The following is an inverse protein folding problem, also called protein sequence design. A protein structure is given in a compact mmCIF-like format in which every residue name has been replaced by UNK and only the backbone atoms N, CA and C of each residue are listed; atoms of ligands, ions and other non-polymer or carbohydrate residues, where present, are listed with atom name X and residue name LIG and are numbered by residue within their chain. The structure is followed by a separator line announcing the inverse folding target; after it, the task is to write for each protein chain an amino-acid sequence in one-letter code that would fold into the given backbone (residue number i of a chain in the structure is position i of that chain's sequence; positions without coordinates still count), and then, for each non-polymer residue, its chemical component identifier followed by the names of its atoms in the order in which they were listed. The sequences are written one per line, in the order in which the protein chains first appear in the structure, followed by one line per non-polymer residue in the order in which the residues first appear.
data_IF_184288304942
#
_entry.id   IF_184288304942
#
_cell.length_a   1.000
_cell.length_b   1.000
_cell.length_c   1.000
_cell.angle_alpha   90.00
_cell.angle_beta   90.00
_cell.angle_gamma   90.00
#
_symmetry.space_group_name_H-M   'P 1'
#
loop_
_entity.id
_entity.type
_entity.pdbx_description
1 polymer ?
#
# COMPACT_ATOMS: atom_id res chain seq x y z
N UNK A 1 -9.15 19.75 -0.04
CA UNK A 1 -9.44 18.38 -0.63
C UNK A 1 -9.48 17.48 0.62
N UNK A 2 -10.11 16.45 0.53
CA UNK A 2 -10.26 15.41 1.92
C UNK A 2 -9.16 14.16 0.79
N UNK A 3 -8.42 14.04 2.29
CA UNK A 3 -7.48 12.73 2.60
C UNK A 3 -8.04 11.50 2.57
N UNK A 4 -7.34 10.55 2.59
CA UNK A 4 -7.62 9.16 3.05
C UNK A 4 -6.60 8.72 3.15
N UNK A 5 -6.46 7.50 4.18
CA UNK A 5 -5.50 6.34 4.80
C UNK A 5 -6.48 5.41 3.70
N UNK A 6 -5.42 4.49 2.99
CA UNK A 6 -6.11 2.89 2.36
C UNK A 6 -5.43 2.61 2.87
N UNK A 7 -6.40 0.88 2.77
CA UNK A 7 -5.54 -0.43 3.04
C UNK A 7 -6.13 -1.05 1.82
N UNK A 8 -4.81 -1.77 0.78
CA UNK A 8 -4.62 -2.35 0.01
C UNK A 8 -4.47 -3.78 0.33
N UNK A 9 -5.39 -4.83 0.15
CA UNK A 9 -5.08 -6.20 0.72
C UNK A 9 -3.91 -6.91 -0.59
N UNK A 10 -3.63 -7.83 0.03
CA UNK A 10 -2.20 -9.13 -0.99
C UNK A 10 -2.17 -9.99 -0.38
N UNK A 11 -2.12 -11.45 -0.95
CA UNK A 11 -1.94 -12.60 -0.87
C UNK A 11 -0.79 -12.45 -0.40
N UNK A 12 0.39 -12.26 -1.59
CA UNK A 12 1.65 -12.08 -1.56
C UNK A 12 2.68 -10.67 -1.45
N UNK A 13 3.79 -10.55 -0.83
CA UNK A 13 4.21 -9.48 -1.05
C UNK A 13 4.98 -8.81 -1.92
N UNK A 14 4.85 -9.85 -3.11
CA UNK A 14 5.20 -9.56 -4.42
C UNK A 14 4.02 -8.44 -5.35
N UNK A 15 3.26 -9.30 -4.91
CA UNK A 15 1.94 -8.91 -5.65
C UNK A 15 1.30 -7.34 -4.87
N UNK A 16 1.86 -7.33 -3.45
CA UNK A 16 1.36 -5.86 -2.73
C UNK A 16 2.30 -5.16 -3.54
N UNK A 17 3.58 -5.40 -4.14
CA UNK A 17 4.90 -4.40 -4.68
C UNK A 17 4.55 -4.33 -6.01
N UNK A 18 3.45 -4.75 -6.78
CA UNK A 18 3.11 -4.88 -7.92
C UNK A 18 2.10 -3.81 -8.06
N UNK A 19 1.32 -4.41 -7.35
CA UNK A 19 -0.21 -3.05 -7.44
C UNK A 19 0.63 -1.78 -6.88
N UNK A 20 1.23 -1.33 -5.67
CA UNK A 20 2.08 -0.27 -5.18
C UNK A 20 2.61 0.28 -6.50
N UNK A 21 3.59 -0.07 -7.12
CA UNK A 21 4.43 0.31 -7.62
C UNK A 21 3.02 0.48 -9.19
N UNK A 22 2.35 0.13 -9.36
CA UNK A 22 1.01 0.39 -10.68
C UNK A 22 0.69 1.84 -10.00
N UNK A 23 -0.02 1.68 -8.81
CA UNK A 23 -0.85 3.02 -7.96
C UNK A 23 0.19 4.32 -8.24
N UNK A 24 1.27 3.98 -8.00
CA UNK A 24 2.83 5.13 -7.74
C UNK A 24 2.84 5.60 -9.08
N UNK A 25 3.23 4.26 -10.15
CA UNK A 25 3.43 5.22 -10.81
C UNK A 25 2.53 5.99 -12.04
N UNK A 26 1.00 6.02 -11.49
CA UNK A 26 0.07 7.28 -11.39
C UNK A 26 -0.27 8.17 -10.65
N UNK A 27 0.15 8.24 -9.62
CA UNK A 27 0.20 9.29 -8.53
C UNK A 27 -0.97 8.61 -8.08
N UNK A 28 -1.33 7.78 -8.00
CA UNK A 28 -2.86 7.57 -7.54
C UNK A 28 -3.14 7.34 -5.57
N UNK A 29 -1.40 6.87 -5.30
CA UNK A 29 -1.25 6.79 -4.25
C UNK A 29 0.08 7.71 -3.56
N UNK A 30 0.07 7.97 -2.13
CA UNK A 30 1.27 8.32 -1.97
C UNK A 30 2.81 7.57 -1.89
N UNK A 31 2.00 6.26 -1.54
CA UNK A 31 2.95 5.05 -0.98
C UNK A 31 3.22 5.27 0.67
N UNK A 32 3.74 3.90 0.68
CA UNK A 32 3.76 3.07 2.41
C UNK A 32 4.02 1.72 2.37
N UNK A 33 4.28 1.65 3.31
CA UNK A 33 4.47 0.34 4.22
C UNK A 33 3.84 -0.95 3.36
N UNK A 34 4.31 -2.56 3.57
CA UNK A 34 3.73 -3.75 2.64
C UNK A 34 3.55 -3.96 4.04
N UNK A 35 2.81 -4.28 4.47
CA UNK A 35 2.73 -5.12 6.09
C UNK A 35 2.15 -5.89 6.16
N UNK A 36 2.66 -7.60 6.39
CA UNK A 36 2.38 -9.15 6.24
C UNK A 36 2.21 -9.64 7.88
N UNK A 37 1.49 -10.51 7.72
CA UNK A 37 1.49 -11.66 9.06
C UNK A 37 0.40 -12.51 8.79
N UNK A 38 -0.03 -13.48 9.67
CA UNK A 38 -0.96 -14.74 9.44
C UNK A 38 -2.28 -13.99 9.34
N UNK A 39 -3.32 -14.31 8.89
CA UNK A 39 -4.77 -14.13 8.62
C UNK A 39 -5.60 -15.21 8.56
N UNK A 40 -6.80 -15.46 9.49
CA UNK A 40 -7.87 -15.63 9.22
C UNK A 40 -9.20 -15.47 8.65
N UNK A 41 -9.90 -15.78 7.51
CA UNK A 41 -10.72 -15.70 6.59
C UNK A 41 -12.14 -16.70 6.76
N UNK A 42 -13.08 -16.36 6.91
CA UNK A 42 -15.05 -17.14 6.51
C UNK A 42 -14.54 -16.54 4.84
N UNK A 43 -15.08 -18.04 4.02
CA UNK A 43 -15.11 -18.15 3.02
C UNK A 43 -16.16 -18.66 2.40
N UNK A 44 -17.34 -18.34 1.80
CA UNK A 44 -18.07 -19.11 0.74
C UNK A 44 -17.16 -19.02 -0.43
N UNK A 45 -17.60 -20.67 -0.85
CA UNK A 45 -16.50 -20.73 -1.97
C UNK A 45 -17.78 -20.66 -3.06
N UNK A 46 -19.00 -20.61 -2.77
CA UNK A 46 -20.25 -21.33 -3.84
C UNK A 46 -20.01 -20.24 -5.18
N UNK A 47 -19.80 -18.56 -4.89
CA UNK A 47 -19.29 -17.28 -5.97
C UNK A 47 -18.10 -17.62 -5.99
N UNK A 48 -17.02 -18.24 -5.88
CA UNK A 48 -15.59 -18.00 -6.40
C UNK A 48 -14.76 -18.67 -6.83
N UNK A 49 -13.98 -18.26 -7.60
CA UNK A 49 -12.97 -18.81 -9.01
C UNK A 49 -11.98 -19.57 -8.05
N UNK A 50 -12.55 -20.57 -6.99
CA UNK A 50 -12.42 -21.96 -6.70
C UNK A 50 -12.46 -22.64 -7.89
N UNK A 51 -12.01 -24.57 -8.07
CA UNK A 51 -12.27 -25.48 -8.67
C UNK A 51 -13.66 -25.60 -8.37
N UNK A 52 -14.72 -25.97 -9.34
CA UNK A 52 -15.69 -26.01 -9.77
C UNK A 52 -16.45 -27.24 -8.17
N UNK A 53 -15.41 -28.30 -7.93
CA UNK A 53 -15.95 -29.01 -6.66
C UNK A 53 -15.79 -28.84 -5.72
N UNK A 54 -15.54 -27.61 -5.20
CA UNK A 54 -15.29 -26.94 -4.08
C UNK A 54 -16.53 -25.79 -3.80
N UNK A 55 -17.34 -25.17 -5.02
CA UNK A 55 -18.16 -24.08 -5.07
C UNK A 55 -19.41 -24.29 -4.30
N UNK A 56 -19.02 -25.30 -3.00
CA UNK A 56 -20.18 -26.17 -2.47
C UNK A 56 -20.91 -24.42 -1.76
N UNK A 57 -22.33 -24.69 -1.39
CA UNK A 57 -22.48 -23.62 -0.43
C UNK A 57 -22.25 -23.54 0.88
N UNK A 58 -21.59 -23.62 1.25
CA UNK A 58 -20.21 -23.65 2.51
C UNK A 58 -19.55 -22.83 3.22
N UNK A 59 -19.45 -22.13 4.38
CA UNK A 59 -18.35 -21.34 4.81
C UNK A 59 -17.31 -22.56 5.13
N UNK A 60 -16.13 -21.68 4.80
CA UNK A 60 -14.89 -22.28 5.60
C UNK A 60 -14.21 -21.38 5.89
N UNK A 61 -12.79 -21.94 7.13
CA UNK A 61 -12.21 -21.10 7.27
C UNK A 61 -10.79 -21.26 6.56
N UNK A 62 -10.28 -20.38 6.19
CA UNK A 62 -9.45 -20.08 5.58
C UNK A 62 -7.83 -19.48 6.63
N UNK A 63 -6.81 -20.10 6.40
CA UNK A 63 -5.62 -19.55 7.40
C UNK A 63 -4.29 -19.66 6.46
N UNK A 64 -4.25 -17.96 5.97
CA UNK A 64 -2.86 -17.52 5.09
C UNK A 64 -2.02 -16.63 5.55
N UNK A 65 -0.79 -16.88 5.27
CA UNK A 65 -0.33 -15.06 5.12
C UNK A 65 -1.12 -13.89 3.97
N UNK A 66 -1.08 -12.77 4.89
CA UNK A 66 -1.49 -12.19 3.93
C UNK A 66 -1.43 -10.84 4.16
N UNK A 67 -1.06 -9.74 3.14
CA UNK A 67 -0.16 -8.04 3.18
C UNK A 67 -1.43 -7.02 3.08
N UNK A 68 -0.97 -5.92 3.70
CA UNK A 68 -1.90 -5.01 3.57
C UNK A 68 -0.40 -3.65 3.20
N UNK A 69 -1.00 -3.39 1.67
CA UNK A 69 -0.32 -1.86 1.42
C UNK A 69 -1.32 -1.05 2.17
N UNK A 70 -0.57 0.22 3.13
CA UNK A 70 -0.49 1.44 3.89
C UNK A 70 -0.36 2.72 3.36
N UNK A 71 -1.58 3.20 2.53
CA UNK A 71 -1.16 4.40 2.01
C UNK A 71 -2.05 5.59 2.11
N UNK A 72 -1.89 6.79 1.77
CA UNK A 72 -2.54 8.01 1.50
C UNK A 72 -3.33 8.37 0.09
N UNK A 73 -4.34 8.26 0.05
CA UNK A 73 -5.05 8.61 -1.54
C UNK A 73 -6.04 10.34 -0.93
N UNK A 74 -6.12 11.07 -2.15
CA UNK A 74 -7.27 11.94 -2.15
C UNK A 74 -8.71 11.24 -2.76
N UNK A 75 -9.53 12.12 -2.12
CA UNK A 75 -11.08 11.90 -2.90
C UNK A 75 -11.06 11.82 -4.04
N UNK A 76 -10.79 12.25 -4.62
CA UNK A 76 -11.04 12.36 -6.44
C UNK A 76 -10.35 10.96 -7.20
N UNK A 77 -9.54 10.64 -6.23
CA UNK A 77 -8.67 9.04 -6.86
C UNK A 77 -8.70 7.63 -6.68
N UNK A 78 -10.00 7.64 -5.72
CA UNK A 78 -10.46 6.44 -5.53
C UNK A 78 -11.06 5.49 -6.11
N UNK A 79 -11.70 5.69 -7.18
CA UNK A 79 -12.36 5.17 -8.45
C UNK A 79 -11.61 4.52 -9.45
N UNK A 80 -10.10 5.10 -9.83
CA UNK A 80 -9.38 5.07 -10.80
C UNK A 80 -8.11 4.08 -9.74
N UNK A 81 -7.96 4.30 -8.63
CA UNK A 81 -6.99 3.58 -7.67
C UNK A 81 -7.89 2.40 -7.55
N UNK A 82 -9.08 2.02 -7.41
CA UNK A 82 -9.42 0.58 -7.46
C UNK A 82 -9.61 0.10 -8.84
N UNK A 83 -9.67 0.48 -9.64
CA UNK A 83 -9.61 -0.01 -11.35
C UNK A 83 -8.10 -0.30 -11.33
N UNK A 84 -7.21 0.66 -10.84
CA UNK A 84 -5.93 -0.02 -10.99
C UNK A 84 -5.65 -1.24 -10.21
N UNK A 85 -5.89 -1.10 -9.08
CA UNK A 85 -5.74 -1.71 -7.44
C UNK A 85 -5.96 -3.28 -8.25
N UNK A 86 -7.26 -3.16 -8.50
CA UNK A 86 -7.69 -5.14 -9.11
C UNK A 86 -7.76 -5.13 -10.45
N UNK A 87 -7.15 -4.49 -10.96
CA UNK A 87 -6.31 -5.13 -12.10
C UNK A 87 -4.29 -5.45 -12.28
N UNK A 88 -4.02 -4.75 -11.16
CA UNK A 88 -2.86 -5.60 -10.92
C UNK A 88 -3.10 -6.67 -9.91
N UNK A 89 -3.76 -6.52 -9.24
CA UNK A 89 -4.28 -7.79 -8.03
C UNK A 89 -4.41 -9.34 -8.73
N UNK A 90 -4.11 -10.67 -8.21
CA UNK A 90 -4.09 -11.24 -9.06
C UNK A 90 -5.24 -12.84 -8.03
N UNK A 91 -5.57 -11.81 -6.68
CA UNK A 91 -6.67 -12.11 -5.47
C UNK A 91 -8.18 -11.73 -7.04
N UNK A 92 -8.90 -13.40 -5.89
CA UNK A 92 -10.16 -12.84 -6.84
C UNK A 92 -11.01 -11.64 -5.97
N UNK A 93 -10.47 -11.28 -4.56
CA UNK A 93 -11.20 -10.27 -4.25
C UNK A 93 -10.00 -9.47 -3.94
N UNK A 94 -9.53 -7.83 -4.33
CA UNK A 94 -8.75 -7.08 -3.86
C UNK A 94 -9.24 -6.46 -2.64
N UNK A 95 -8.96 -6.69 -1.46
CA UNK A 95 -10.42 -5.95 -0.60
C UNK A 95 -9.45 -4.80 -0.42
N UNK A 96 -10.34 -3.36 -0.55
CA UNK A 96 -10.21 -1.90 -0.43
C UNK A 96 -10.47 -1.22 0.88
N UNK A 97 -10.33 -0.34 1.12
CA UNK A 97 -11.39 0.34 2.64
C UNK A 97 -10.02 2.17 2.38
N UNK A 98 -11.41 2.60 2.61
CA UNK A 98 -10.50 4.07 2.46
C UNK A 98 -11.37 4.78 3.92
N UNK A 99 -10.27 5.33 5.23
CA UNK A 99 -9.91 5.55 6.26
C UNK A 99 -10.58 7.33 6.12
N UNK A 100 -11.58 8.50 6.50
CA UNK A 100 -11.13 9.62 6.27
C UNK A 100 -10.50 9.95 7.52
N UNK A 101 -9.32 10.38 6.99
CA UNK A 101 -7.79 11.14 8.14
C UNK A 101 -8.11 12.40 8.34
N UNK A 102 -7.40 12.65 9.58
CA UNK A 102 -7.16 14.33 9.44
C UNK A 102 -5.39 14.50 9.57
N UNK A 103 -4.66 14.88 8.75
CA UNK A 103 -3.45 15.31 8.71
C UNK A 103 -2.96 16.33 9.70
N UNK A 104 -1.68 16.08 9.79
CA UNK A 104 -0.86 17.11 10.95
C UNK A 104 -0.67 18.40 9.71
N UNK A 105 -0.29 19.42 9.62
CA UNK A 105 0.10 20.30 8.98
C UNK A 105 1.39 19.68 8.10
N UNK A 106 2.38 19.10 8.45
CA UNK A 106 3.64 18.87 7.33
C UNK A 106 3.39 18.02 6.80
N UNK A 107 2.17 16.47 7.06
CA UNK A 107 1.81 15.84 6.28
C UNK A 107 0.73 16.36 5.15
N UNK A 108 0.16 16.85 5.31
CA UNK A 108 -1.21 17.77 4.59
C UNK A 108 -0.32 18.32 3.62
N UNK A 109 1.08 19.42 3.65
CA UNK A 109 1.89 20.30 2.46
C UNK A 109 2.28 19.17 1.77
N UNK A 110 2.92 17.96 2.53
CA UNK A 110 3.88 16.80 1.53
C UNK A 110 2.68 15.75 0.66
N UNK A 111 1.73 15.63 0.99
CA UNK A 111 0.58 15.06 0.35
C UNK A 111 -0.15 16.02 -0.97
N UNK A 112 -0.15 17.62 -0.86
CA UNK A 112 -0.91 18.39 -1.65
C UNK A 112 0.76 18.40 -2.58
N UNK A 113 1.86 18.73 -2.11
CA UNK A 113 2.92 19.06 -3.16
C UNK A 113 3.35 17.04 -3.92
N UNK A 114 2.83 15.77 -3.38
CA UNK A 114 3.00 14.72 -3.79
C UNK A 114 1.96 14.37 -4.90
N UNK A 115 0.88 15.17 -4.60
CA UNK A 115 -0.29 15.14 -6.04
C UNK A 115 -0.16 16.30 -6.68
N UNK A 116 1.00 17.12 -6.56
CA UNK A 116 0.20 18.16 -7.52
C UNK A 116 0.84 17.87 -8.84
N UNK A 117 0.81 18.25 -9.82
CA UNK A 117 1.19 17.80 -11.42
C UNK A 117 1.07 17.22 -11.52
N UNK A 118 -0.70 16.31 -11.46
CA UNK A 118 -0.67 14.90 -12.15
C UNK A 118 -1.18 15.39 -13.13
N UNK A 119 -0.60 14.06 -14.14
CA UNK A 119 -1.07 14.57 -15.49
C UNK A 119 -0.04 15.28 -16.71
N UNK A 120 0.83 15.53 -16.07
CA UNK A 120 1.40 16.23 -16.84
C UNK A 120 3.19 15.34 -16.85
N UNK A 121 3.36 14.41 -15.73
CA UNK A 121 4.90 13.69 -15.55
C UNK A 121 4.53 11.85 -16.13
N UNK A 122 5.91 11.79 -16.64
CA UNK A 122 6.60 10.60 -16.50
C UNK A 122 6.44 10.13 -15.01
N UNK A 123 6.29 8.76 -15.16
CA UNK A 123 6.27 7.53 -13.83
C UNK A 123 7.76 7.98 -13.13
N UNK A 124 7.47 8.49 -11.96
CA UNK A 124 8.41 8.95 -10.69
C UNK A 124 9.81 8.11 -11.37
N UNK A 125 10.83 8.98 -10.92
CA UNK A 125 12.29 8.26 -11.09
C UNK A 125 12.50 8.11 -9.66
N UNK A 126 13.30 6.60 -9.26
CA UNK A 126 13.58 6.20 -8.26
C UNK A 126 14.99 6.73 -7.81
N UNK A 127 14.79 6.86 -6.37
CA UNK A 127 16.03 7.34 -5.94
C UNK A 127 16.61 6.48 -4.82
N UNK A 128 17.71 6.81 -4.11
CA UNK A 128 18.29 5.88 -3.21
C UNK A 128 17.96 6.27 -1.94
N UNK A 129 17.35 5.98 -1.23
CA UNK A 129 16.60 6.44 -0.14
C UNK A 129 18.07 7.50 1.17
N UNK A 130 19.06 6.34 0.93
CA UNK A 130 20.24 6.83 1.58
C UNK A 130 20.84 8.17 1.25
N UNK A 131 20.76 8.20 -0.29
CA UNK A 131 21.59 9.81 -1.24
C UNK A 131 20.34 10.68 -0.58
N UNK A 132 19.39 10.42 -0.61
CA UNK A 132 18.46 11.60 -0.42
C UNK A 132 18.12 12.07 1.18
N UNK A 133 18.42 11.38 1.59
CA UNK A 133 18.48 11.73 3.58
C UNK A 133 19.42 12.72 3.81
N UNK A 134 19.68 13.74 2.89
CA UNK A 134 20.40 15.07 2.95
C UNK A 134 20.60 15.75 3.91
N UNK A 135 19.16 15.76 5.18
CA UNK A 135 19.02 16.33 6.73
C UNK A 135 19.85 15.39 7.55
N UNK A 136 19.99 14.38 7.16
CA UNK A 136 21.02 13.60 7.41
C UNK A 136 22.25 13.95 8.06
N UNK A 137 23.26 14.07 8.90
CA UNK A 137 24.64 13.79 8.36
C UNK A 137 25.23 12.79 7.97
N UNK A 138 26.04 12.08 7.12
CA UNK A 138 26.16 10.85 6.33
C UNK A 138 27.35 9.86 7.56
N UNK A 139 27.28 10.18 8.54
CA UNK A 139 27.80 9.53 9.06
C UNK A 139 27.06 9.00 10.41
N UNK A 140 25.74 9.41 10.13
CA UNK A 140 24.35 8.58 10.83
C UNK A 140 23.17 8.13 10.37
N UNK A 141 23.81 8.34 8.93
CA UNK A 141 22.55 7.63 7.80
C UNK A 141 22.74 6.11 8.04
N UNK A 142 23.87 5.49 7.96
CA UNK A 142 23.23 3.90 8.13
C UNK A 142 23.31 3.23 9.67
N UNK A 143 23.00 4.35 10.54
CA UNK A 143 22.81 3.87 11.66
C UNK A 143 20.67 4.60 11.89
N UNK A 144 20.38 5.41 11.41
CA UNK A 144 18.73 5.83 11.32
C UNK A 144 18.31 5.50 10.10
N UNK A 145 18.58 4.73 9.04
CA UNK A 145 18.32 3.30 7.88
C UNK A 145 18.57 2.49 8.19
N UNK A 146 18.33 1.55 9.23
CA UNK A 146 18.50 -0.08 9.23
C UNK A 146 16.81 -0.56 8.79
N UNK A 147 16.96 -1.44 7.91
CA UNK A 147 15.70 -2.25 8.04
C UNK A 147 15.31 -2.74 9.08
N UNK A 148 13.81 -3.24 8.48
CA UNK A 148 12.54 -3.72 9.80
C UNK A 148 12.82 -4.39 10.90
N UNK A 149 14.18 -4.74 10.76
CA UNK A 149 14.59 -6.41 11.52
C UNK A 149 15.67 -5.91 12.53
N UNK A 150 15.92 -4.13 12.77
CA UNK A 150 17.41 -3.62 13.58
C UNK A 150 16.94 -3.23 14.90
N UNK A 151 18.05 -3.57 15.71
CA UNK A 151 18.15 -3.12 16.68
C UNK A 151 17.63 -1.70 16.80
N UNK A 152 16.46 -1.15 17.88
CA UNK A 152 15.78 0.61 18.46
C UNK A 152 16.92 1.33 18.69
N UNK A 153 17.48 1.88 18.08
CA UNK A 153 18.08 3.55 18.73
C UNK A 153 17.08 4.28 19.03
N UNK A 154 17.85 4.70 20.56
CA UNK A 154 17.08 5.70 20.90
C UNK A 154 17.22 6.74 20.49
N UNK A 155 16.17 7.91 20.40
CA UNK A 155 15.86 9.04 20.19
C UNK A 155 16.70 10.07 20.92
N UNK A 156 18.04 10.64 20.78
CA UNK A 156 17.83 11.59 21.74
C UNK A 156 17.28 13.55 21.47
#
# INVERSE_FOLDING_TARGET
MQYYQVFISAEQTVQAHRILDALIAKQLVFGGPVVGGPAKFLWNFKDSDVPEGMREHKLFTLEQDYNYIISYTREDLKEELVEVAETAALEEVCMISFLPMEPNRSLRILLDASFGGRGASLPPEEVDAVAALTFVPKAEISSRTKSSSGAISSRR
#
